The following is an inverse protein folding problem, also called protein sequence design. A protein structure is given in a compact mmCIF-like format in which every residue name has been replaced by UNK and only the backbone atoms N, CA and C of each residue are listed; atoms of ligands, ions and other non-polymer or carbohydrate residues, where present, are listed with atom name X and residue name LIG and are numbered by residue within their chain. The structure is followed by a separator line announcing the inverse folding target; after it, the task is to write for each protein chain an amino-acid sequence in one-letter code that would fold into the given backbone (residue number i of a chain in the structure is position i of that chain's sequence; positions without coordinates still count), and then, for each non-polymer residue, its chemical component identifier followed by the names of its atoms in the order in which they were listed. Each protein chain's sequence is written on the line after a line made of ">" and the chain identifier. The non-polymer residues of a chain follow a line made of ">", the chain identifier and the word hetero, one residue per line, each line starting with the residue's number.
data_IF_190262328415
#
_entry.id   IF_190262328415
#
_cell.length_a   1.000
_cell.length_b   1.000
_cell.length_c   1.000
_cell.angle_alpha   90.00
_cell.angle_beta   90.00
_cell.angle_gamma   90.00
#
_symmetry.space_group_name_H-M   'P 1'
#
loop_
_entity.id
_entity.type
_entity.pdbx_description
1 polymer ?
#
# COMPACT_ATOMS: atom_id res chain seq x y z
N UNK A 1 20.05 -10.61 -28.09
CA UNK A 1 20.30 -10.57 -26.61
C UNK A 1 20.01 -9.63 -26.30
N UNK A 2 19.69 -10.04 -25.26
CA UNK A 2 18.58 -8.98 -24.37
C UNK A 2 19.70 -7.69 -24.21
N UNK A 3 19.55 -6.32 -24.33
CA UNK A 3 20.12 -5.21 -23.99
C UNK A 3 20.18 -5.06 -22.30
N UNK A 4 18.78 -5.24 -21.82
CA UNK A 4 19.02 -5.41 -20.32
C UNK A 4 20.41 -5.46 -19.81
N UNK A 5 20.53 -4.54 -18.72
CA UNK A 5 21.94 -4.30 -17.91
C UNK A 5 21.23 -3.75 -16.15
N UNK A 6 21.89 -3.76 -15.23
CA UNK A 6 21.93 -3.20 -14.31
C UNK A 6 22.57 -2.14 -14.49
N UNK A 7 22.01 -0.71 -14.41
CA UNK A 7 22.57 0.30 -14.61
C UNK A 7 23.79 0.49 -13.31
N UNK A 8 24.56 1.28 -13.69
CA UNK A 8 25.87 2.20 -12.99
C UNK A 8 25.37 3.40 -12.91
N UNK A 9 26.69 4.01 -11.12
CA UNK A 9 25.69 5.07 -11.72
C UNK A 9 26.64 6.58 -12.40
N UNK A 10 27.42 5.83 -13.46
CA UNK A 10 27.71 6.67 -14.72
C UNK A 10 26.81 6.71 -15.96
N UNK A 11 26.24 6.05 -15.91
CA UNK A 11 25.13 5.37 -16.54
C UNK A 11 23.58 6.81 -16.61
N UNK A 12 23.39 6.09 -15.01
CA UNK A 12 22.54 6.89 -14.55
C UNK A 12 22.98 8.49 -14.37
N UNK A 13 24.08 8.80 -14.17
CA UNK A 13 24.75 10.39 -14.58
C UNK A 13 23.76 10.85 -16.41
N UNK A 14 24.71 9.75 -17.35
CA UNK A 14 24.21 10.46 -18.91
C UNK A 14 22.89 10.09 -19.03
N UNK A 15 21.70 9.12 -18.85
CA UNK A 15 20.75 9.21 -18.72
C UNK A 15 19.92 10.44 -18.13
N UNK A 16 20.56 10.90 -16.94
CA UNK A 16 19.79 12.16 -16.62
C UNK A 16 20.10 13.19 -17.57
N UNK A 17 21.26 13.48 -18.09
CA UNK A 17 21.81 14.60 -18.38
C UNK A 17 21.09 14.47 -20.32
N UNK A 18 20.55 13.22 -20.46
CA UNK A 18 19.77 13.49 -21.60
C UNK A 18 17.76 13.71 -21.60
N UNK A 19 17.26 13.88 -20.44
CA UNK A 19 16.25 14.03 -20.03
C UNK A 19 16.17 15.66 -20.72
N UNK A 20 15.09 15.85 -21.09
CA UNK A 20 15.14 17.71 -21.61
C UNK A 20 14.80 18.44 -20.79
N UNK A 21 15.38 19.16 -20.73
CA UNK A 21 15.33 20.73 -19.80
C UNK A 21 14.97 20.44 -18.47
N UNK A 22 15.46 19.45 -18.06
CA UNK A 22 15.71 18.74 -16.75
C UNK A 22 17.25 19.44 -15.65
N UNK A 23 17.95 19.77 -16.57
CA UNK A 23 19.31 20.16 -15.77
C UNK A 23 19.87 21.17 -16.82
N UNK A 24 20.06 21.96 -16.75
CA UNK A 24 20.94 22.84 -17.53
C UNK A 24 21.92 22.10 -18.44
N UNK A 25 22.42 22.31 -19.40
CA UNK A 25 23.88 21.87 -20.15
C UNK A 25 25.41 21.91 -19.53
N UNK A 26 25.31 23.07 -18.68
CA UNK A 26 26.46 22.71 -17.86
C UNK A 26 26.62 21.94 -16.16
N UNK A 27 25.30 21.71 -16.30
CA UNK A 27 25.31 20.88 -14.93
C UNK A 27 26.12 19.54 -14.46
N UNK A 28 27.08 20.59 -13.11
CA UNK A 28 28.12 18.90 -12.68
C UNK A 28 27.09 18.09 -11.87
N UNK A 29 26.98 16.78 -12.28
CA UNK A 29 25.66 15.92 -11.84
C UNK A 29 26.62 14.80 -10.94
N UNK A 30 26.05 15.11 -9.84
CA UNK A 30 26.58 13.77 -8.90
C UNK A 30 25.50 12.41 -8.36
N UNK A 31 25.66 11.38 -8.70
CA UNK A 31 24.95 9.80 -8.48
C UNK A 31 25.15 8.95 -7.47
N UNK A 32 24.24 8.89 -6.42
CA UNK A 32 24.28 8.07 -5.55
C UNK A 32 23.07 7.20 -5.58
N UNK A 33 23.31 5.44 -5.46
CA UNK A 33 22.30 4.60 -4.93
C UNK A 33 21.39 4.72 -3.85
N UNK A 34 20.63 4.66 -3.48
CA UNK A 34 19.88 5.23 -2.43
C UNK A 34 18.46 4.24 -2.31
N UNK A 35 18.95 2.66 -2.91
CA UNK A 35 17.36 1.71 -2.81
C UNK A 35 17.54 0.96 -1.76
N UNK A 36 17.29 1.26 -0.74
CA UNK A 36 16.83 0.89 0.54
C UNK A 36 16.05 -0.62 0.66
N UNK A 37 15.23 -0.10 -0.85
CA UNK A 37 13.82 -1.20 -1.07
C UNK A 37 13.77 -2.47 -1.45
N UNK A 38 13.51 -3.66 -1.30
CA UNK A 38 13.09 -5.13 -1.17
C UNK A 38 13.26 -5.73 -3.18
N UNK A 39 12.94 -4.72 -4.20
CA UNK A 39 12.88 -5.10 -5.86
C UNK A 39 13.73 -4.28 -6.25
N UNK A 40 14.44 -2.99 -6.02
CA UNK A 40 14.93 -2.31 -7.43
C UNK A 40 15.98 -1.98 -7.05
N UNK A 41 16.66 -1.56 -7.81
CA UNK A 41 17.84 -0.29 -7.84
C UNK A 41 17.02 1.33 -7.86
N UNK A 42 17.54 2.15 -6.88
CA UNK A 42 17.08 3.56 -7.05
C UNK A 42 18.12 4.22 -7.25
N UNK A 43 18.77 5.32 -7.96
CA UNK A 43 19.56 6.25 -8.20
C UNK A 43 18.95 7.93 -8.16
N UNK A 44 19.61 8.55 -7.18
CA UNK A 44 19.29 9.70 -6.91
C UNK A 44 20.52 10.23 -7.50
N UNK A 45 20.02 11.53 -8.36
CA UNK A 45 21.01 12.17 -9.60
C UNK A 45 20.58 13.56 -8.82
N UNK A 46 21.44 14.26 -8.43
CA UNK A 46 21.42 15.58 -8.25
C UNK A 46 22.76 16.76 -8.59
N UNK A 47 22.50 17.85 -9.24
CA UNK A 47 23.31 19.13 -9.45
C UNK A 47 24.07 19.64 -8.83
N UNK A 48 25.27 19.77 -8.95
CA UNK A 48 25.96 19.89 -7.56
C UNK A 48 25.63 22.01 -7.37
N UNK A 49 25.33 22.56 -8.32
CA UNK A 49 25.08 24.05 -8.94
C UNK A 49 24.24 24.26 -8.69
N UNK A 50 22.61 23.42 -8.88
CA UNK A 50 21.44 23.84 -8.72
C UNK A 50 20.90 23.13 -8.07
N UNK A 51 19.46 23.12 -7.55
CA UNK A 51 18.74 22.27 -6.59
C UNK A 51 18.05 21.24 -7.41
N UNK A 52 18.11 21.47 -8.74
CA UNK A 52 17.76 20.29 -9.53
C UNK A 52 18.18 18.65 -9.15
N UNK A 53 17.08 17.87 -9.04
CA UNK A 53 17.37 16.73 -9.02
C UNK A 53 16.33 15.41 -9.51
N UNK A 54 16.94 13.97 -9.62
CA UNK A 54 15.82 13.15 -9.65
C UNK A 54 16.07 11.85 -9.63
N UNK A 55 15.00 11.41 -9.53
CA UNK A 55 15.21 9.61 -8.86
C UNK A 55 14.89 8.91 -10.42
N UNK A 56 16.21 7.94 -10.35
CA UNK A 56 15.76 6.90 -11.39
C UNK A 56 15.83 5.60 -11.02
N UNK A 57 15.06 4.82 -11.15
CA UNK A 57 14.38 3.46 -10.46
C UNK A 57 14.63 2.58 -11.74
N UNK A 58 15.18 1.22 -11.15
CA UNK A 58 15.37 0.23 -12.63
C UNK A 58 15.08 -0.97 -11.68
N UNK A 59 14.26 -2.02 -12.10
CA UNK A 59 14.07 -3.52 -11.61
C UNK A 59 15.30 -4.19 -12.16
N UNK A 60 15.30 -5.07 -11.32
CA UNK A 60 16.25 -6.33 -11.33
C UNK A 60 15.87 -7.71 -11.64
N UNK A 61 16.44 -8.52 -12.20
CA UNK A 61 15.60 -9.61 -12.54
C UNK A 61 15.18 -10.65 -11.85
N UNK A 62 15.25 -10.40 -10.23
CA UNK A 62 15.39 -11.14 -8.78
C UNK A 62 14.31 -9.98 -7.70
N UNK A 63 13.85 -10.71 -6.25
CA UNK A 63 13.59 -9.68 -5.66
C UNK A 63 14.97 -9.38 -4.54
N UNK A 64 15.26 -8.62 -4.96
CA UNK A 64 16.36 -7.67 -3.77
C UNK A 64 16.47 -8.70 -2.59
N UNK A 65 15.69 -8.80 -1.85
CA UNK A 65 15.49 -9.34 -0.45
C UNK A 65 15.56 -10.04 -0.23
N UNK A 66 15.56 -11.19 -1.11
CA UNK A 66 15.64 -12.79 -0.93
C UNK A 66 16.71 -13.27 -1.99
N UNK A 67 17.48 -12.62 -2.88
CA UNK A 67 18.12 -12.34 -3.67
C UNK A 67 18.00 -13.49 -5.12
N UNK A 68 18.80 -13.97 -6.26
CA UNK A 68 18.25 -14.46 -7.20
C UNK A 68 17.81 -15.76 -7.32
N UNK A 69 17.78 -16.31 -6.11
CA UNK A 69 16.66 -17.38 -5.66
C UNK A 69 15.22 -17.27 -6.21
N UNK A 70 14.57 -15.71 -5.95
CA UNK A 70 13.31 -15.80 -6.41
C UNK A 70 13.24 -14.71 -7.18
N UNK A 71 13.34 -15.43 -8.56
CA UNK A 71 13.07 -14.45 -10.14
C UNK A 71 11.86 -14.02 -10.01
N UNK A 72 12.20 -12.50 -10.52
CA UNK A 72 10.93 -11.40 -10.77
C UNK A 72 10.98 -11.10 -12.36
N UNK A 73 9.92 -10.85 -13.37
CA UNK A 73 10.07 -10.32 -14.62
C UNK A 73 10.51 -8.73 -14.26
N UNK A 74 10.64 -8.11 -15.34
CA UNK A 74 11.32 -6.85 -15.16
C UNK A 74 9.89 -6.39 -16.15
N UNK A 75 9.00 -6.86 -16.65
CA UNK A 75 7.93 -6.18 -17.25
C UNK A 75 7.03 -5.57 -15.99
N UNK A 76 7.53 -5.48 -14.49
CA UNK A 76 6.65 -5.08 -13.23
C UNK A 76 7.46 -2.97 -13.53
N UNK A 77 8.70 -2.64 -14.11
CA UNK A 77 8.71 -1.80 -14.32
C UNK A 77 7.91 -0.91 -15.22
N UNK A 78 7.27 -1.56 -16.14
CA UNK A 78 6.26 -0.80 -17.43
C UNK A 78 4.79 -1.16 -16.61
N UNK A 79 4.55 -2.11 -15.94
CA UNK A 79 3.64 -2.04 -14.91
C UNK A 79 3.60 -0.83 -14.07
N UNK A 80 4.57 -0.42 -13.31
CA UNK A 80 4.80 0.64 -12.41
C UNK A 80 4.69 1.85 -13.18
N UNK A 81 5.37 2.27 -13.88
CA UNK A 81 5.30 3.78 -15.23
C UNK A 81 3.78 3.40 -15.44
N UNK A 82 3.35 2.91 -15.83
CA UNK A 82 2.13 2.96 -16.36
C UNK A 82 0.87 3.50 -15.39
N UNK A 83 0.81 2.69 -14.33
CA UNK A 83 0.30 2.81 -13.27
C UNK A 83 0.61 4.63 -12.34
N UNK A 84 1.90 5.09 -12.55
CA UNK A 84 2.47 6.14 -12.06
C UNK A 84 1.62 7.12 -12.86
N UNK A 85 1.72 7.06 -14.21
CA UNK A 85 1.34 8.39 -15.48
C UNK A 85 -0.70 8.61 -15.22
N UNK A 86 -0.99 6.76 -14.44
CA UNK A 86 -2.16 6.90 -14.91
C UNK A 86 -2.82 7.75 -13.51
N UNK A 87 -2.07 7.47 -12.57
CA UNK A 87 -2.41 7.82 -11.07
C UNK A 87 -2.18 9.80 -11.03
N UNK A 88 -1.13 10.17 -11.84
CA UNK A 88 -0.71 11.59 -12.07
C UNK A 88 -1.25 12.05 -12.81
N UNK A 89 -2.10 11.41 -14.05
CA UNK A 89 -3.28 12.10 -14.60
C UNK A 89 -4.49 12.37 -14.00
N UNK A 90 -5.03 11.64 -13.16
CA UNK A 90 -6.02 11.55 -12.01
C UNK A 90 -6.05 12.54 -10.68
N UNK A 91 -4.50 12.77 -10.09
CA UNK A 91 -3.90 13.39 -9.18
C UNK A 91 -2.54 13.65 -9.42
N UNK A 92 -2.29 14.42 -9.83
CA UNK A 92 -1.19 15.17 -10.41
C UNK A 92 -0.12 15.85 -9.16
N UNK A 93 -1.02 16.33 -8.03
CA UNK A 93 0.01 16.86 -6.61
C UNK A 93 -0.11 15.65 -5.38
N UNK A 94 -0.55 14.61 -5.68
CA UNK A 94 -0.30 13.21 -4.97
C UNK A 94 0.75 12.06 -5.48
N UNK A 95 1.35 12.28 -6.32
CA UNK A 95 1.88 11.59 -7.42
C UNK A 95 2.99 12.07 -8.09
N UNK A 96 4.82 11.30 -7.76
CA UNK A 96 5.47 11.70 -8.32
C UNK A 96 5.57 12.00 -10.56
N UNK A 97 5.83 13.05 -10.66
CA UNK A 97 5.83 13.03 -11.83
C UNK A 97 6.65 12.09 -13.02
N UNK A 98 6.52 11.47 -13.88
CA UNK A 98 7.49 10.76 -14.96
C UNK A 98 7.92 11.45 -15.92
N UNK A 99 9.20 11.35 -15.63
CA UNK A 99 10.05 12.16 -17.16
C UNK A 99 10.57 11.48 -18.34
N UNK A 100 11.07 10.35 -17.68
CA UNK A 100 11.34 9.34 -18.92
C UNK A 100 11.47 7.98 -18.61
N UNK A 101 11.81 7.01 -19.06
CA UNK A 101 11.62 5.68 -19.14
C UNK A 101 12.57 4.85 -20.12
N UNK A 102 12.47 3.67 -20.09
CA UNK A 102 12.76 2.62 -21.53
C UNK A 102 12.35 1.02 -20.73
N UNK A 103 11.07 0.53 -21.44
CA UNK A 103 10.91 -0.83 -20.85
C UNK A 103 11.68 -2.09 -21.34
N UNK A 104 12.96 -1.59 -22.38
CA UNK A 104 14.19 -2.81 -22.33
C UNK A 104 14.77 -2.64 -21.27
N UNK A 105 15.50 -1.12 -20.99
CA UNK A 105 15.84 -1.47 -19.83
C UNK A 105 15.61 -1.38 -18.43
N UNK A 106 14.12 -1.32 -18.26
CA UNK A 106 13.55 -1.84 -16.89
C UNK A 106 13.57 -0.62 -16.16
N UNK A 107 13.91 0.65 -16.46
CA UNK A 107 14.08 2.13 -15.86
C UNK A 107 12.89 3.18 -16.27
N UNK A 108 12.29 3.84 -15.08
CA UNK A 108 11.74 4.98 -14.86
C UNK A 108 12.15 6.31 -14.32
N UNK A 109 12.78 7.31 -14.58
CA UNK A 109 13.05 8.85 -14.58
C UNK A 109 11.73 9.30 -13.95
N UNK A 110 11.46 9.63 -12.70
CA UNK A 110 10.77 10.44 -11.91
C UNK A 110 11.48 11.54 -11.28
N UNK A 111 10.30 12.15 -10.48
CA UNK A 111 10.58 13.60 -9.26
C UNK A 111 10.51 12.88 -8.51
N UNK A 112 11.94 13.43 -8.28
CA UNK A 112 12.85 13.37 -6.78
C UNK A 112 11.89 14.15 -5.43
N UNK A 113 11.51 13.28 -4.77
CA UNK A 113 10.60 13.15 -3.28
C UNK A 113 11.61 13.54 -2.15
N UNK A 114 13.14 13.62 -1.91
CA UNK A 114 13.99 13.73 -0.87
C UNK A 114 13.41 14.72 0.27
N UNK A 115 12.92 15.57 -0.70
CA UNK A 115 12.08 16.34 1.06
C UNK A 115 10.94 15.84 1.87
N UNK A 116 10.71 15.12 1.57
CA UNK A 116 9.59 14.09 1.95
C UNK A 116 10.28 12.73 3.06
N UNK A 117 9.25 12.56 4.39
CA UNK A 117 9.66 11.87 4.70
C UNK A 117 8.82 10.04 4.39
N UNK A 118 9.37 9.03 4.30
CA UNK A 118 8.30 8.03 4.41
C UNK A 118 7.27 7.76 5.53
N UNK A 119 6.07 7.74 5.23
CA UNK A 119 4.77 7.99 5.89
C UNK A 119 5.03 7.06 7.44
N UNK A 120 6.01 5.70 6.84
CA UNK A 120 5.84 4.75 8.23
C UNK A 120 6.65 5.30 9.03
N UNK A 121 8.15 5.92 8.82
CA UNK A 121 9.04 6.42 9.98
C UNK A 121 8.46 7.60 10.65
N UNK A 122 7.63 8.78 9.72
CA UNK A 122 7.28 9.86 10.10
C UNK A 122 6.32 9.48 11.49
N UNK A 123 5.46 8.20 11.08
CA UNK A 123 4.35 7.76 12.24
C UNK A 123 5.23 6.89 13.61
N UNK A 124 6.27 6.48 13.20
CA UNK A 124 6.76 5.86 14.42
C UNK A 124 7.42 7.00 15.17
N UNK A 125 7.92 8.07 14.61
CA UNK A 125 8.37 9.33 15.27
C UNK A 125 7.64 9.73 15.82
N UNK A 126 6.18 9.89 15.51
CA UNK A 126 4.99 10.65 16.31
C UNK A 126 4.61 11.73 15.68
N UNK A 127 4.87 11.95 14.35
CA UNK A 127 4.82 12.98 13.90
C UNK A 127 3.03 13.09 13.27
N UNK A 128 2.49 14.34 13.16
CA UNK A 128 0.85 14.29 13.03
C UNK A 128 1.26 14.87 11.34
N UNK A 129 -0.21 14.35 10.98
CA UNK A 129 0.13 14.94 9.14
C UNK A 129 -0.94 14.95 8.98
N UNK A 130 -1.71 16.40 9.15
CA UNK A 130 -3.14 16.58 9.29
C UNK A 130 -3.85 16.52 7.99
N UNK A 131 -3.28 16.69 6.50
CA UNK A 131 -3.87 16.70 5.63
C UNK A 131 -3.67 15.41 4.95
N UNK A 132 -3.08 13.96 5.72
CA UNK A 132 -3.15 12.61 4.92
C UNK A 132 -3.90 12.40 4.68
N UNK A 133 -5.04 12.20 5.80
CA UNK A 133 -6.68 11.94 5.62
C UNK A 133 -7.29 12.45 4.60
N UNK A 134 -7.17 13.56 3.90
CA UNK A 134 -8.03 14.34 2.87
C UNK A 134 -7.54 13.98 2.02
N UNK A 135 -5.81 14.05 1.72
CA UNK A 135 -4.92 13.77 0.81
C UNK A 135 -5.01 11.98 0.41
N UNK A 136 -4.87 11.34 0.42
CA UNK A 136 -5.30 9.48 0.42
C UNK A 136 -6.45 9.42 0.18
N UNK A 137 -8.03 9.85 0.92
CA UNK A 137 -9.09 9.53 0.71
C UNK A 137 -9.46 10.56 -0.58
N UNK A 138 -9.46 11.12 -1.13
CA UNK A 138 -9.41 11.86 -2.72
C UNK A 138 -8.44 10.98 -3.54
N UNK A 139 -7.22 10.51 -3.19
CA UNK A 139 -6.46 9.38 -3.84
C UNK A 139 -6.94 8.57 -4.45
N UNK A 140 -7.32 8.06 -3.39
CA UNK A 140 -8.24 6.36 -3.61
C UNK A 140 -9.86 6.58 -4.19
N UNK A 141 -10.46 7.78 -3.86
CA UNK A 141 -11.55 8.32 -4.51
C UNK A 141 -11.72 7.74 -5.97
N UNK A 142 -10.65 9.20 -6.63
CA UNK A 142 -10.21 9.72 -7.44
C UNK A 142 -9.98 8.37 -8.63
N UNK A 143 -8.35 7.26 -8.11
CA UNK A 143 -7.66 6.55 -8.99
C UNK A 143 -8.94 5.18 -8.83
N UNK A 144 -9.54 4.64 -8.00
CA UNK A 144 -10.53 3.61 -7.94
C UNK A 144 -11.42 4.13 -8.97
N UNK A 145 -12.55 5.23 -8.55
CA UNK A 145 -13.38 5.13 -9.47
C UNK A 145 -13.29 5.22 -11.37
N UNK A 146 -12.95 6.46 -11.27
CA UNK A 146 -11.79 6.38 -12.78
C UNK A 146 -11.58 5.25 -13.44
N UNK A 147 -11.30 4.59 -13.08
CA UNK A 147 -10.43 3.16 -13.61
C UNK A 147 -11.95 1.80 -13.12
N UNK A 148 -12.49 2.43 -12.59
CA UNK A 148 -13.73 0.95 -12.85
C UNK A 148 -14.71 1.51 -13.76
N UNK A 149 -15.91 0.12 -14.05
CA UNK A 149 -16.56 0.05 -14.61
C UNK A 149 -17.75 1.32 -14.77
N UNK A 150 -17.32 1.93 -13.55
CA UNK A 150 -18.33 3.14 -12.88
C UNK A 150 -18.25 4.36 -13.67
N UNK A 151 -16.78 4.81 -14.05
CA UNK A 151 -16.06 6.13 -14.05
C UNK A 151 -15.03 5.65 -15.53
N UNK A 152 -15.18 4.92 -16.56
CA UNK A 152 -14.47 4.08 -17.67
C UNK A 152 -15.52 3.66 -18.39
N UNK A 153 -15.43 3.90 -19.94
CA UNK A 153 -16.44 2.64 -20.60
C UNK A 153 -15.49 1.49 -20.01
N UNK A 154 -16.31 0.52 -20.53
CA UNK A 154 -16.34 -1.09 -20.07
C UNK A 154 -15.33 -1.62 -20.59
N UNK A 155 -15.26 -1.21 -22.26
CA UNK A 155 -14.50 -1.51 -23.79
C UNK A 155 -13.13 -1.23 -22.88
N UNK A 156 -12.66 0.03 -22.89
CA UNK A 156 -11.90 0.24 -22.81
C UNK A 156 -11.17 -0.07 -21.33
N UNK A 157 -11.41 0.02 -20.25
CA UNK A 157 -11.43 -1.35 -19.21
C UNK A 157 -11.12 -2.17 -19.29
N UNK A 158 -11.36 -3.17 -20.51
CA UNK A 158 -11.16 -4.60 -20.43
C UNK A 158 -9.86 -4.74 -21.28
N UNK A 159 -9.86 -3.96 -22.12
CA UNK A 159 -8.20 -3.24 -22.83
C UNK A 159 -7.09 -3.05 -21.91
N UNK A 160 -7.47 -1.77 -20.66
CA UNK A 160 -6.86 -1.43 -19.91
C UNK A 160 -6.46 -2.98 -19.06
N UNK A 161 -6.99 -3.51 -18.80
CA UNK A 161 -7.07 -4.47 -17.63
C UNK A 161 -6.00 -5.56 -18.29
N UNK A 162 -6.02 -5.94 -19.63
CA UNK A 162 -5.00 -6.36 -20.76
C UNK A 162 -4.03 -5.98 -20.92
N UNK A 163 -3.32 -4.72 -20.18
CA UNK A 163 -2.37 -4.09 -20.20
C UNK A 163 -1.43 -4.61 -18.54
N UNK A 164 -2.23 -4.38 -17.52
CA UNK A 164 -2.19 -4.50 -16.30
C UNK A 164 -1.91 -5.64 -15.96
N UNK A 165 -2.44 -7.15 -16.66
CA UNK A 165 -1.54 -8.24 -16.24
C UNK A 165 -0.47 -8.69 -15.69
N UNK A 166 -0.24 -9.18 -14.67
CA UNK A 166 0.83 -8.56 -13.49
C UNK A 166 1.21 -10.26 -12.60
N UNK A 167 1.35 -11.52 -13.24
CA UNK A 167 1.20 -12.60 -12.55
C UNK A 167 2.09 -13.02 -11.34
N UNK A 168 3.05 -12.23 -11.60
CA UNK A 168 4.36 -12.60 -10.86
C UNK A 168 4.26 -12.08 -9.08
N UNK A 169 3.55 -10.40 -9.66
CA UNK A 169 3.47 -9.78 -7.83
C UNK A 169 2.36 -9.96 -7.12
N UNK A 170 1.09 -10.31 -8.19
CA UNK A 170 -0.09 -11.02 -7.84
C UNK A 170 0.18 -12.66 -7.11
N UNK A 171 1.24 -13.00 -7.69
CA UNK A 171 1.27 -14.42 -6.78
C UNK A 171 2.30 -14.46 -5.41
N UNK A 172 3.52 -12.96 -5.60
CA UNK A 172 3.31 -12.94 -4.16
C UNK A 172 2.30 -12.68 -3.54
N UNK A 173 1.57 -11.70 -3.43
CA UNK A 173 0.46 -10.93 -2.80
C UNK A 173 -0.77 -11.81 -2.49
N UNK A 174 -0.75 -13.23 -3.10
CA UNK A 174 -1.52 -14.69 -3.65
C UNK A 174 -1.09 -15.39 -2.12
N UNK A 175 0.21 -15.68 -2.22
CA UNK A 175 0.82 -16.63 -1.37
C UNK A 175 1.08 -15.63 -0.06
N UNK A 176 1.67 -14.70 0.46
CA UNK A 176 2.11 -13.83 1.08
C UNK A 176 1.14 -13.66 1.96
N UNK A 177 0.27 -12.92 1.63
CA UNK A 177 -1.49 -12.27 2.22
C UNK A 177 -2.23 -13.47 2.61
N UNK A 178 -2.31 -14.26 1.79
CA UNK A 178 -3.56 -15.07 2.13
C UNK A 178 -3.15 -16.52 2.02
N UNK A 179 -2.16 -17.24 2.00
CA UNK A 179 -1.73 -18.41 2.02
C UNK A 179 -0.98 -18.86 3.15
N UNK A 180 0.58 -18.06 3.03
CA UNK A 180 1.54 -18.61 3.74
C UNK A 180 1.32 -18.41 5.39
N UNK A 181 1.02 -17.27 5.90
CA UNK A 181 0.44 -17.17 7.02
C UNK A 181 -0.78 -18.27 8.08
N UNK A 182 -1.36 -18.65 7.17
CA UNK A 182 -2.41 -19.76 7.37
C UNK A 182 -2.27 -21.50 7.23
N UNK A 183 -0.91 -21.55 7.25
CA UNK A 183 -0.52 -22.67 6.94
C UNK A 183 1.45 -22.74 7.55
N UNK A 184 1.68 -24.15 7.25
CA UNK A 184 3.66 -24.08 7.87
C UNK A 184 3.69 -24.06 6.06
N UNK A 185 4.92 -22.55 6.72
CA UNK A 185 5.87 -22.00 5.14
C UNK A 185 6.96 -21.74 5.94
N UNK A 186 7.96 -22.30 4.78
CA UNK A 186 9.36 -21.87 5.03
C UNK A 186 9.43 -19.55 5.17
N UNK A 187 8.46 -19.28 4.21
CA UNK A 187 8.29 -17.99 4.13
C UNK A 187 8.04 -17.30 5.90
N UNK A 188 7.09 -17.42 6.65
CA UNK A 188 7.03 -17.53 7.58
C UNK A 188 8.22 -17.65 8.80
N UNK A 189 8.59 -15.97 9.33
CA UNK A 189 9.25 -15.29 10.33
C UNK A 189 8.60 -15.17 11.25
N UNK A 190 8.51 -15.45 12.61
CA UNK A 190 8.22 -14.86 13.64
C UNK A 190 8.72 -15.11 15.15
N UNK A 191 8.78 -14.70 16.52
CA UNK A 191 9.73 -14.93 17.17
C UNK A 191 9.03 -15.86 17.90
N UNK A 192 9.78 -16.64 19.13
CA UNK A 192 9.33 -17.72 19.25
C UNK A 192 8.03 -17.10 20.65
N UNK A 193 8.15 -16.25 20.85
CA UNK A 193 7.16 -15.73 22.13
C UNK A 193 5.74 -15.52 21.44
N UNK A 194 5.69 -15.27 20.09
CA UNK A 194 4.44 -15.49 19.84
C UNK A 194 3.99 -17.14 18.47
N UNK A 195 4.50 -17.65 19.43
CA UNK A 195 4.74 -18.91 18.16
C UNK A 195 3.66 -19.69 18.52
N UNK A 196 2.48 -19.73 20.07
CA UNK A 196 1.35 -20.46 20.14
C UNK A 196 0.06 -19.28 18.92
N UNK A 197 0.54 -17.79 18.82
CA UNK A 197 -0.25 -17.59 18.09
C UNK A 197 -0.26 -18.08 16.13
N UNK A 198 0.66 -17.87 15.84
CA UNK A 198 1.37 -18.67 14.30
C UNK A 198 0.48 -19.86 14.80
N UNK A 199 0.63 -20.36 15.58
CA UNK A 199 -0.07 -21.97 15.88
C UNK A 199 -1.84 -22.17 15.70
N UNK A 200 -1.93 -21.06 16.45
CA UNK A 200 -3.40 -20.86 16.78
C UNK A 200 -4.01 -20.17 15.47
N UNK A 201 -3.12 -19.57 14.58
CA UNK A 201 -4.11 -19.52 12.92
C UNK A 201 -3.63 -20.04 11.95
N UNK A 202 -2.96 -21.24 11.88
CA UNK A 202 -3.04 -22.53 11.40
C UNK A 202 -3.97 -23.61 11.44
N UNK A 203 -4.86 -23.26 12.99
CA UNK A 203 -5.40 -24.52 13.05
C UNK A 203 -7.21 -23.55 13.09
N UNK A 204 -6.73 -22.15 12.96
CA UNK A 204 -8.37 -21.56 12.76
C UNK A 204 -9.40 -21.86 11.84
N UNK A 205 -9.80 -22.57 11.55
CA UNK A 205 -11.11 -22.91 10.40
C UNK A 205 -11.81 -22.12 10.08
N UNK A 206 -12.27 -21.15 10.85
CA UNK A 206 -13.60 -20.24 10.53
C UNK A 206 -12.65 -18.71 9.88
N UNK A 207 -11.57 -18.55 10.78
CA UNK A 207 -10.69 -17.50 10.42
C UNK A 207 -10.47 -17.75 8.75
N UNK A 208 -9.95 -18.92 8.35
CA UNK A 208 -9.38 -19.44 7.05
C UNK A 208 -10.63 -19.48 5.96
N UNK A 209 -12.06 -19.63 6.40
CA UNK A 209 -12.82 -19.14 5.68
C UNK A 209 -13.24 -18.21 5.38
N UNK A 210 -12.70 -16.85 5.90
CA UNK A 210 -12.93 -15.45 5.57
C UNK A 210 -12.12 -15.22 4.40
N UNK A 211 -10.63 -15.88 5.16
CA UNK A 211 -9.62 -15.85 4.05
C UNK A 211 -9.88 -15.78 2.61
N UNK A 212 -10.34 -16.86 2.98
CA UNK A 212 -10.91 -17.75 1.22
C UNK A 212 -11.77 -16.85 0.70
N UNK A 213 -12.52 -16.97 1.20
CA UNK A 213 -13.14 -15.67 0.37
C UNK A 213 -13.07 -14.40 0.07
N UNK A 214 -11.79 -13.33 1.10
CA UNK A 214 -11.31 -12.68 0.91
C UNK A 214 -10.66 -12.37 -0.66
N UNK A 215 -9.61 -13.92 -0.45
CA UNK A 215 -8.67 -14.38 -1.35
C UNK A 215 -9.23 -14.63 -2.87
N UNK A 216 -10.63 -15.35 -2.97
CA UNK A 216 -11.47 -15.43 -3.86
C UNK A 216 -12.07 -14.10 -4.73
N UNK A 217 -12.48 -12.81 -3.87
CA UNK A 217 -11.93 -11.59 -4.55
C UNK A 217 -10.88 -11.41 -4.84
N UNK A 218 -9.80 -11.30 -4.11
CA UNK A 218 -8.70 -10.74 -4.60
C UNK A 218 -8.41 -11.40 -6.10
N UNK A 219 -8.21 -12.77 -6.39
CA UNK A 219 -7.98 -13.32 -7.49
C UNK A 219 -8.92 -13.56 -9.33
N UNK A 220 -10.20 -12.89 -8.54
CA UNK A 220 -11.07 -13.11 -9.84
C UNK A 220 -12.03 -11.67 -9.67
N UNK A 221 -11.88 -10.51 -9.09
CA UNK A 221 -12.90 -9.51 -9.28
C UNK A 221 -11.97 -8.31 -9.39
N UNK A 222 -12.22 -7.92 -11.03
CA UNK A 222 -11.23 -7.14 -11.36
C UNK A 222 -12.34 -6.03 -10.89
N UNK A 223 -12.37 -4.87 -10.28
CA UNK A 223 -12.92 -3.94 -9.98
C UNK A 223 -12.70 -2.63 -10.58
N UNK A 224 -11.08 -2.11 -10.37
CA UNK A 224 -10.74 -0.89 -10.63
C UNK A 224 -8.99 -1.43 -11.07
N UNK A 225 -8.50 -0.48 -11.26
CA UNK A 225 -7.05 -0.46 -11.01
C UNK A 225 -6.38 -0.17 -9.74
N UNK A 226 -5.89 -0.90 -9.38
CA UNK A 226 -5.66 -0.48 -7.85
C UNK A 226 -3.47 -0.12 -8.19
N UNK A 227 -3.13 0.26 -7.18
CA UNK A 227 -1.96 0.60 -6.58
C UNK A 227 -1.25 -1.00 -6.37
N UNK A 228 -2.00 -1.73 -5.57
CA UNK A 228 -1.66 -2.99 -5.05
C UNK A 228 -0.36 -3.60 -4.20
N UNK A 229 0.05 -2.01 -3.56
CA UNK A 229 0.67 -2.41 -2.35
C UNK A 229 0.65 -0.48 -1.65
N UNK A 230 -0.28 -0.62 -1.02
CA UNK A 230 0.01 0.88 -1.14
C UNK A 230 -0.59 1.25 0.86
N UNK A 231 0.58 0.83 0.88
CA UNK A 231 0.85 0.75 2.91
C UNK A 231 1.79 2.07 3.25
N UNK A 232 2.12 2.33 4.35
CA UNK A 232 2.61 3.42 4.64
C UNK A 232 3.91 3.67 4.30
N UNK A 233 4.40 2.40 3.96
CA UNK A 233 5.92 2.49 3.34
C UNK A 233 5.84 3.29 1.98
N UNK A 234 5.00 3.22 1.32
CA UNK A 234 4.67 3.50 -0.51
C UNK A 234 4.12 5.24 -0.39
N UNK A 235 4.18 5.78 0.47
CA UNK A 235 3.86 7.17 0.35
C UNK A 235 4.89 7.88 1.73
N UNK A 236 4.65 8.84 1.15
CA UNK A 236 5.94 9.97 0.97
C UNK A 236 5.14 11.38 1.84
N UNK A 237 5.46 11.96 2.99
CA UNK A 237 4.49 13.22 3.33
C UNK A 237 5.58 14.56 3.76
N UNK A 238 4.75 15.16 3.50
CA UNK A 238 5.22 16.21 4.71
C UNK A 238 4.26 16.56 5.57
N UNK A 239 3.97 17.72 6.41
CA UNK A 239 2.47 18.40 7.20
C UNK A 239 2.25 18.62 6.51
N UNK A 240 1.88 19.45 4.71
CA UNK A 240 1.03 19.67 3.82
C UNK A 240 0.98 19.02 2.71
N UNK A 241 1.83 18.19 2.15
CA UNK A 241 2.06 17.41 1.44
C UNK A 241 1.92 15.71 1.19
N UNK A 242 1.53 14.33 0.23
CA UNK A 242 1.50 13.75 0.16
C UNK A 242 1.21 13.08 -1.23
N UNK A 243 2.54 12.29 -1.04
CA UNK A 243 2.62 11.57 -2.38
C UNK A 243 2.96 10.10 -2.97
N UNK A 244 2.18 9.54 -2.95
CA UNK A 244 2.02 7.99 -3.29
C UNK A 244 3.06 7.25 -4.18
N UNK A 245 3.53 6.48 -4.33
CA UNK A 245 4.58 6.37 -4.78
C UNK A 245 4.69 4.60 -4.70
N UNK A 246 5.50 3.85 -6.00
CA UNK A 246 5.63 2.32 -5.93
C UNK A 246 4.36 1.42 -6.56
N UNK A 247 3.66 1.69 -7.20
CA UNK A 247 2.32 0.96 -7.41
C UNK A 247 3.26 -0.32 -8.55
N UNK A 248 3.93 -0.92 -8.33
CA UNK A 248 4.84 -2.33 -9.14
C UNK A 248 3.75 -3.38 -9.27
N UNK A 249 2.92 -3.39 -7.67
CA UNK A 249 1.97 -4.53 -7.66
C UNK A 249 0.75 -3.92 -8.64
N UNK A 250 0.40 -2.98 -9.06
CA UNK A 250 -0.51 -2.78 -9.76
C UNK A 250 -0.90 -4.02 -10.68
N UNK A 251 -2.65 -3.89 -10.30
CA UNK A 251 -3.36 -4.69 -11.54
C UNK A 251 -4.76 -4.58 -11.41
N UNK A 252 -6.19 -4.81 -12.06
CA UNK A 252 -7.39 -4.46 -11.68
C UNK A 252 -7.99 -6.15 -10.72
N UNK A 253 -8.07 -5.42 -9.52
CA UNK A 253 -8.48 -5.97 -8.78
C UNK A 253 -9.53 -5.16 -7.64
N UNK A 254 -9.77 -5.87 -6.82
CA UNK A 254 -11.37 -5.35 -5.68
C UNK A 254 -10.43 -4.26 -4.87
N UNK A 255 -11.51 -2.96 -4.96
CA UNK A 255 -10.81 -1.95 -4.55
C UNK A 255 -10.78 -1.69 -2.81
N UNK A 256 -11.71 -2.15 -2.12
CA UNK A 256 -10.95 -2.72 -0.53
C UNK A 256 -10.02 -2.91 -0.04
N UNK A 257 -9.14 -3.98 -1.24
CA UNK A 257 -7.26 -4.16 -1.14
C UNK A 257 -6.51 -3.19 -1.08
N UNK A 258 -6.75 -1.45 -1.44
CA UNK A 258 -5.63 -0.70 -1.47
C UNK A 258 -5.94 0.06 -0.15
N UNK A 259 -7.34 0.43 0.47
CA UNK A 259 -8.18 0.80 1.19
C UNK A 259 -7.83 0.78 2.57
N UNK A 260 -7.86 -1.03 2.28
CA UNK A 260 -7.60 -2.19 3.36
C UNK A 260 -6.12 -2.02 3.54
N UNK A 261 -5.29 -1.52 2.53
CA UNK A 261 -3.64 -1.49 3.08
C UNK A 261 -3.32 -0.08 3.71
N UNK A 262 -4.19 0.70 3.50
CA UNK A 262 -3.56 1.92 4.24
C UNK A 262 -4.13 1.89 5.81
N UNK A 263 -5.24 1.86 5.97
CA UNK A 263 -6.07 1.14 6.98
C UNK A 263 -5.10 0.26 8.04
N UNK A 264 -5.12 -1.05 7.56
CA UNK A 264 -4.56 -2.02 8.00
C UNK A 264 -3.40 -1.65 8.32
N UNK A 265 -2.26 -0.66 8.03
CA UNK A 265 -1.08 -0.12 8.34
C UNK A 265 -0.95 0.52 9.33
N UNK A 266 -2.06 1.56 9.37
CA UNK A 266 -2.54 2.75 10.12
C UNK A 266 -2.81 1.74 12.12
N UNK A 267 -3.15 1.19 11.25
CA UNK A 267 -4.13 -0.12 12.58
C UNK A 267 -2.34 -0.59 13.30
N UNK A 268 -1.69 -1.16 12.09
CA UNK A 268 -0.14 -1.78 12.89
C UNK A 268 0.74 -0.54 13.68
N UNK A 269 0.57 0.36 13.38
CA UNK A 269 1.16 1.58 14.20
C UNK A 269 0.49 1.66 15.38
N UNK A 270 -0.96 1.88 15.22
CA UNK A 270 -1.81 1.90 16.47
C UNK A 270 -1.93 1.46 17.52
N UNK A 271 -1.06 -0.33 16.78
CA UNK A 271 -1.28 -1.77 17.68
C UNK A 271 -0.01 -1.37 18.11
N UNK A 272 1.45 -0.89 17.85
CA UNK A 272 2.57 -0.41 18.25
C UNK A 272 2.70 0.70 19.23
N UNK A 273 1.54 1.61 19.64
CA UNK A 273 1.60 3.15 19.92
C UNK A 273 2.34 2.54 21.75
N UNK A 274 2.08 1.27 22.47
CA UNK A 274 2.39 0.89 23.53
C UNK A 274 3.98 0.84 24.00
N UNK A 275 4.25 0.57 23.09
CA UNK A 275 6.05 0.63 23.02
C UNK A 275 6.69 1.92 22.29
N UNK A 276 6.08 3.02 21.78
CA UNK A 276 6.85 4.37 21.10
C UNK A 276 6.03 5.10 22.38
N UNK A 277 5.14 5.44 23.98
CA UNK A 277 4.62 6.09 23.91
C UNK A 277 5.26 6.15 25.34
N UNK A 278 6.20 7.19 25.85
CA UNK A 278 6.85 7.22 27.40
C UNK A 278 5.71 7.30 28.17
N UNK A 279 4.68 7.73 28.49
CA UNK A 279 3.18 8.21 29.30
C UNK A 279 2.38 7.24 28.78
N UNK A 280 1.22 7.58 29.81
CA UNK A 280 -0.35 7.27 29.24
C UNK A 280 -1.34 8.43 28.38
N UNK A 281 -0.61 10.01 28.73
CA UNK A 281 -1.57 10.72 28.44
C UNK A 281 -0.84 10.88 26.39
N UNK A 282 0.62 10.75 26.06
CA UNK A 282 0.85 10.48 25.27
C UNK A 282 0.43 9.28 24.24
N UNK A 283 0.17 7.80 24.93
CA UNK A 283 0.09 6.71 24.55
C UNK A 283 -1.68 7.26 24.06
N UNK A 284 -2.65 8.06 24.55
CA UNK A 284 -4.28 7.93 24.41
C UNK A 284 -4.09 8.76 23.42
N UNK A 285 -3.24 10.29 22.75
CA UNK A 285 -3.51 10.83 22.38
C UNK A 285 -2.83 10.50 20.76
N UNK A 286 -1.72 9.93 20.75
CA UNK A 286 -1.73 8.85 19.95
C UNK A 286 -2.22 8.46 18.90
N UNK A 287 -2.84 6.97 19.74
CA UNK A 287 -3.88 6.30 19.60
C UNK A 287 -5.16 6.89 18.94
N UNK A 288 -5.30 7.95 19.85
CA UNK A 288 -6.71 8.56 18.99
C UNK A 288 -6.37 9.13 17.95
N UNK A 289 -5.40 9.96 17.84
CA UNK A 289 -5.07 10.64 16.15
C UNK A 289 -5.04 9.50 15.22
N UNK A 290 -4.25 8.43 15.09
CA UNK A 290 -4.03 7.17 14.26
C UNK A 290 -5.81 6.65 14.03
N UNK A 291 -6.79 6.47 14.87
CA UNK A 291 -8.20 6.02 14.65
C UNK A 291 -8.76 7.57 14.18
N UNK A 292 -8.95 8.11 14.62
CA UNK A 292 -8.85 9.48 13.98
C UNK A 292 -8.56 9.55 12.76
N UNK A 293 -7.20 9.09 12.36
CA UNK A 293 -6.85 9.06 10.85
C UNK A 293 -7.29 8.26 9.95
N UNK A 294 -7.30 6.94 10.44
CA UNK A 294 -8.37 5.77 9.62
C UNK A 294 -9.43 6.15 9.03
N UNK A 295 -10.35 6.60 10.20
CA UNK A 295 -11.95 7.02 9.89
C UNK A 295 -11.72 8.31 8.70
N UNK A 296 -10.92 9.72 8.67
CA UNK A 296 -10.87 10.32 8.08
C UNK A 296 -10.45 9.82 6.62
N UNK A 297 -9.22 8.84 6.33
CA UNK A 297 -9.50 8.14 5.18
C UNK A 297 -10.40 7.67 5.00
N UNK A 298 -11.18 6.87 5.31
CA UNK A 298 -12.74 6.55 5.00
C UNK A 298 -13.81 7.53 4.25
N UNK A 299 -13.99 8.62 5.48
CA UNK A 299 -14.83 9.47 5.49
C UNK A 299 -14.63 10.30 4.00
N UNK A 300 -13.56 10.60 3.86
CA UNK A 300 -12.43 11.57 2.48
C UNK A 300 -12.89 10.41 0.97
N UNK A 301 -12.19 9.30 1.43
CA UNK A 301 -12.42 8.43 -0.04
C UNK A 301 -14.07 8.10 0.06
N UNK A 302 -15.21 7.58 0.71
CA UNK A 302 -16.59 7.72 0.67
C UNK A 302 -17.26 9.19 0.10
N UNK A 303 -16.90 10.55 0.70
CA UNK A 303 -17.65 11.37 0.79
C UNK A 303 -17.23 11.58 -1.22
N UNK A 304 -15.70 11.60 -1.68
CA UNK A 304 -15.53 12.09 -2.93
C UNK A 304 -15.97 10.60 -3.95
N UNK A 305 -16.04 9.63 -3.75
CA UNK A 305 -16.24 8.66 -4.21
C UNK A 305 -17.50 8.63 -5.04
N UNK A 306 -18.80 8.56 -3.79
CA UNK A 306 -19.79 9.23 -4.00
C UNK A 306 -20.49 10.68 -4.74
N UNK A 307 -19.41 11.54 -4.47
CA UNK A 307 -19.35 12.40 -5.05
C UNK A 307 -19.41 12.42 -7.08
N UNK A 308 -18.22 11.77 -7.27
CA UNK A 308 -17.57 11.25 -8.29
C UNK A 308 -18.86 10.32 -9.18
N UNK A 309 -19.29 9.18 -8.32
CA UNK A 309 -20.35 8.96 -8.74
C UNK A 309 -21.81 9.28 -8.90
N UNK A 310 -22.06 10.21 -8.36
CA UNK A 310 -23.26 11.44 -9.11
C UNK A 310 -22.61 13.02 -9.85
N UNK A 311 -21.45 13.10 -10.30
CA UNK A 311 -21.51 13.75 -11.48
C UNK A 311 -21.09 13.48 -12.61
N UNK A 312 -20.35 11.73 -12.62
CA UNK A 312 -19.18 11.50 -13.63
C UNK A 312 -19.59 10.19 -13.98
N UNK A 313 -20.40 9.50 -13.20
CA UNK A 313 -20.99 7.82 -13.79
C UNK A 313 -21.09 7.65 -14.95
N UNK A 314 -20.54 7.08 -15.63
CA UNK A 314 -20.94 6.38 -17.05
C UNK A 314 -21.73 5.09 -17.17
N UNK A 315 -21.85 4.36 -16.14
CA UNK A 315 -22.57 2.96 -16.02
C UNK A 315 -24.00 3.50 -16.06
N UNK A 316 -25.02 3.35 -16.97
CA UNK A 316 -26.35 4.34 -16.36
C UNK A 316 -27.12 3.26 -15.90
N UNK A 317 -27.36 1.93 -15.44
CA UNK A 317 -27.77 0.98 -14.46
C UNK A 317 -27.51 1.41 -13.24
N UNK A 318 -25.79 1.78 -12.83
CA UNK A 318 -25.97 2.16 -11.59
C UNK A 318 -26.45 3.13 -10.73
N UNK A 319 -27.18 3.91 -11.90
CA UNK A 319 -27.68 5.07 -11.52
C UNK A 319 -28.87 4.47 -10.70
N UNK A 320 -29.31 3.18 -10.37
CA UNK A 320 -30.70 2.74 -9.53
C UNK A 320 -30.76 2.75 -8.48
N UNK A 321 -31.44 3.85 -7.45
CA UNK A 321 -32.22 3.92 -6.26
C UNK A 321 -31.25 2.80 -5.79
N UNK A 322 -30.43 3.15 -4.60
CA UNK A 322 -30.00 2.31 -3.40
C UNK A 322 -28.82 1.33 -3.52
N UNK A 323 -28.49 1.41 -5.29
CA UNK A 323 -27.34 1.11 -5.32
C UNK A 323 -25.90 1.30 -5.24
N UNK A 324 -25.81 2.38 -5.37
CA UNK A 324 -24.49 3.45 -4.84
C UNK A 324 -24.06 2.84 -3.14
N UNK A 325 -25.55 3.05 -2.27
CA UNK A 325 -25.36 2.61 -0.89
C UNK A 325 -24.39 1.07 -0.88
N UNK A 326 -25.11 -0.06 -1.45
CA UNK A 326 -24.82 -1.47 -1.31
C UNK A 326 -23.95 -1.21 -1.61
N UNK A 327 -23.34 -0.57 -3.09
CA UNK A 327 -21.71 -0.41 -3.41
C UNK A 327 -20.90 -0.32 -2.65
N UNK A 328 -20.75 1.09 -1.72
CA UNK A 328 -20.04 1.23 -0.58
C UNK A 328 -19.84 1.13 -0.08
N UNK A 329 -20.64 0.33 0.88
CA UNK A 329 -21.18 -0.87 1.68
C UNK A 329 -20.23 -2.15 1.66
N UNK A 330 -20.23 -2.74 0.41
CA UNK A 330 -19.67 -3.89 -0.16
C UNK A 330 -18.19 -3.42 -0.32
N UNK A 331 -17.38 -2.19 -0.26
CA UNK A 331 -16.55 -1.75 -0.36
C UNK A 331 -16.09 -1.23 1.03
N UNK A 332 -16.67 -0.90 1.86
CA UNK A 332 -16.24 -0.96 3.68
C UNK A 332 -15.73 -2.22 3.61
N UNK A 333 -16.87 -3.28 3.88
CA UNK A 333 -16.54 -4.48 4.51
C UNK A 333 -15.24 -5.22 3.75
N UNK A 334 -15.28 -4.92 2.06
CA UNK A 334 -13.36 -5.43 1.95
C UNK A 334 -12.61 -5.14 2.09
N UNK A 335 -12.75 -3.66 2.51
CA UNK A 335 -11.45 -2.61 3.14
C UNK A 335 -11.14 -3.70 4.48
N UNK A 336 -12.14 -2.98 5.40
CA UNK A 336 -11.47 -3.97 6.43
C UNK A 336 -11.60 -5.42 6.67
N UNK A 337 -11.94 -6.28 5.80
CA UNK A 337 -11.58 -7.41 5.57
C UNK A 337 -10.15 -7.63 5.39
N UNK A 338 -9.69 -7.45 3.89
CA UNK A 338 -7.93 -7.09 3.66
C UNK A 338 -7.26 -5.78 4.53
N UNK A 339 -7.84 -5.34 5.36
CA UNK A 339 -6.85 -4.64 6.52
C UNK A 339 -6.54 -5.50 7.53
N UNK A 340 -7.05 -6.50 7.42
CA UNK A 340 -7.66 -7.28 8.35
C UNK A 340 -5.99 -8.28 8.13
N UNK A 341 -6.14 -9.17 6.88
CA UNK A 341 -5.43 -9.99 6.29
C UNK A 341 -4.16 -8.96 5.78
N UNK A 342 -4.05 -7.88 6.27
CA UNK A 342 -2.47 -7.32 5.68
C UNK A 342 -1.96 -6.73 6.86
N UNK A 343 -2.83 -6.79 8.29
CA UNK A 343 -2.12 -7.36 9.34
C UNK A 343 -1.67 -7.83 9.98
N UNK A 344 -2.41 -9.54 9.65
CA UNK A 344 -1.93 -10.73 9.96
C UNK A 344 -0.44 -11.22 9.25
N UNK A 345 -0.68 -10.83 8.10
CA UNK A 345 0.54 -11.12 7.54
C UNK A 345 1.67 -10.30 7.35
N UNK A 346 1.69 -9.38 8.14
CA UNK A 346 2.92 -8.49 8.75
C UNK A 346 3.94 -8.60 10.19
N UNK A 347 2.93 -9.83 10.59
CA UNK A 347 3.56 -10.24 11.98
C UNK A 347 3.93 -11.58 11.82
N UNK A 348 3.30 -12.33 11.30
CA UNK A 348 4.31 -13.69 11.18
C UNK A 348 4.43 -14.35 9.81
N UNK A 349 4.17 -13.69 8.51
CA UNK A 349 4.36 -13.60 7.34
C UNK A 349 6.21 -13.99 6.84
N UNK A 350 6.37 -13.36 5.89
CA UNK A 350 8.08 -12.96 5.05
C UNK A 350 8.25 -11.39 5.82
N UNK A 351 7.58 -10.55 5.29
CA UNK A 351 7.84 -9.02 5.32
C UNK A 351 7.51 -8.81 6.26
N UNK A 352 7.67 -8.39 7.66
CA UNK A 352 7.56 -7.50 8.66
C UNK A 352 7.30 -5.91 8.61
N UNK A 353 6.55 -5.31 9.65
CA UNK A 353 7.09 -3.70 9.71
C UNK A 353 7.86 -3.36 10.67
N UNK A 354 8.06 -1.90 10.16
CA UNK A 354 9.00 -1.26 11.28
C UNK A 354 8.66 -0.40 12.43
N UNK A 355 7.33 -0.60 12.33
CA UNK A 355 6.85 -0.25 13.51
C UNK A 355 6.70 -1.05 14.94
N UNK A 356 6.51 -2.17 14.08
CA UNK A 356 6.56 -3.34 15.76
C UNK A 356 8.62 -4.19 16.10
N UNK A 357 8.47 -4.61 14.67
CA UNK A 357 10.02 -5.19 15.01
C UNK A 357 11.23 -3.75 15.53
N UNK A 358 10.63 -2.45 15.34
CA UNK A 358 11.92 -2.10 15.47
C UNK A 358 11.82 -1.31 17.19
N UNK A 359 10.60 -1.61 17.75
CA UNK A 359 10.29 -1.62 19.04
C UNK A 359 11.42 -2.53 20.22
N UNK A 360 12.18 -1.11 20.70
CA UNK A 360 13.70 -2.14 21.63
C UNK A 360 12.96 -2.57 22.64
N UNK A 361 11.98 -2.56 23.44
CA UNK A 361 11.33 -3.59 24.68
C UNK A 361 11.12 -4.98 24.07
N UNK A 362 11.69 -5.68 24.49
CA UNK A 362 10.68 -7.49 23.33
C UNK A 362 8.92 -7.58 24.38
N UNK A 363 9.28 -6.95 25.62
CA UNK A 363 7.63 -7.49 26.14
C UNK A 363 6.82 -6.43 25.34
N UNK A 364 7.02 -5.13 25.30
CA UNK A 364 6.59 -4.15 24.29
C UNK A 364 6.30 -4.64 22.84
N UNK A 365 7.29 -5.43 22.54
CA UNK A 365 7.48 -5.83 20.97
C UNK A 365 6.04 -7.13 21.05
N UNK A 366 6.18 -7.97 21.88
CA UNK A 366 5.06 -8.96 22.01
C UNK A 366 3.91 -8.77 22.13
N UNK A 367 3.76 -7.78 22.71
CA UNK A 367 2.16 -7.41 23.45
C UNK A 367 1.56 -6.52 21.48
N UNK A 368 2.47 -5.93 21.39
CA UNK A 368 2.18 -4.95 20.20
C UNK A 368 1.82 -6.06 18.79
N UNK A 369 2.83 -7.33 18.66
CA UNK A 369 2.36 -8.00 17.82
C UNK A 369 1.07 -9.00 18.56
N UNK A 370 0.94 -9.15 19.38
CA UNK A 370 -0.58 -9.62 19.81
C UNK A 370 -1.89 -9.33 19.42
N UNK A 371 -1.17 -7.90 20.22
CA UNK A 371 -2.61 -6.58 19.79
C UNK A 371 -2.74 -7.02 18.30
N UNK A 372 -1.67 -6.34 17.17
CA UNK A 372 -2.13 -6.31 16.02
C UNK A 372 -2.57 -7.83 15.27
N UNK A 373 -2.34 -8.91 15.90
CA UNK A 373 -2.84 -9.77 15.78
C UNK A 373 -4.64 -9.91 16.30
N UNK A 374 -4.99 -9.69 17.20
CA UNK A 374 -6.04 -9.99 17.90
C UNK A 374 -6.97 -8.81 16.90
N UNK A 375 -6.56 -7.68 16.58
CA UNK A 375 -7.59 -6.93 15.60
C UNK A 375 -7.33 -7.12 14.40
N UNK A 376 -6.59 -7.82 13.42
CA UNK A 376 -6.46 -8.77 12.30
C UNK A 376 -7.40 -9.35 12.31
N UNK A 377 -7.35 -10.48 12.95
CA UNK A 377 -8.32 -11.83 13.33
C UNK A 377 -9.77 -11.10 13.40
N UNK A 378 -9.96 -10.09 14.23
CA UNK A 378 -11.70 -9.64 14.40
C UNK A 378 -11.86 -8.91 13.18
N UNK A 379 -11.00 -8.19 12.39
CA UNK A 379 -11.75 -7.69 11.04
C UNK A 379 -12.04 -8.88 9.92
N UNK A 380 -10.77 -9.52 10.15
CA UNK A 380 -11.32 -10.71 9.13
C UNK A 380 -12.59 -11.95 9.19
N UNK A 381 -13.08 -11.46 10.59
CA UNK A 381 -13.82 -12.76 11.42
C UNK A 381 -15.28 -12.03 11.01
N UNK A 382 -15.38 -10.47 10.98
CA UNK A 382 -16.28 -9.73 11.30
C UNK A 382 -16.83 -8.95 10.55
N UNK A 383 -15.96 -8.75 9.43
CA UNK A 383 -15.66 -7.93 7.96
C UNK A 383 -17.39 -7.88 7.34
N UNK A 384 -18.11 -8.84 6.93
CA UNK A 384 -19.37 -8.79 6.30
C UNK A 384 -20.32 -8.16 7.29
N UNK A 385 -20.30 -8.13 8.54
CA UNK A 385 -21.24 -7.54 9.39
C UNK A 385 -20.86 -6.18 9.78
N UNK A 386 -20.18 -5.02 8.91
CA UNK A 386 -19.76 -4.01 9.09
C UNK A 386 -20.87 -3.31 8.40
N UNK A 387 -21.42 -2.04 9.10
CA UNK A 387 -22.32 -1.32 8.38
C UNK A 387 -21.87 0.03 8.31
N UNK A 388 -20.78 0.67 9.20
CA UNK A 388 -20.18 2.17 9.36
C UNK A 388 -18.95 1.98 9.57
N UNK A 389 -18.44 2.79 9.26
CA UNK A 389 -16.85 2.75 9.41
C UNK A 389 -16.61 2.68 11.35
N UNK A 390 -18.02 3.03 12.16
CA UNK A 390 -18.25 3.41 13.63
C UNK A 390 -18.15 1.93 14.15
N UNK A 391 -18.73 1.30 13.08
CA UNK A 391 -18.52 -0.53 13.87
C UNK A 391 -17.24 -0.89 13.38
N UNK A 392 -16.26 -0.51 12.54
CA UNK A 392 -14.88 -0.95 12.16
C UNK A 392 -14.04 -0.48 13.44
N UNK A 393 -14.58 0.34 14.18
CA UNK A 393 -13.81 0.87 15.00
C UNK A 393 -14.06 0.60 16.27
N UNK A 394 -15.24 0.31 16.55
CA UNK A 394 -15.94 -0.47 18.12
C UNK A 394 -14.69 -2.27 17.35
N UNK A 395 -15.29 -2.96 16.25
CA UNK A 395 -14.37 -3.75 16.66
C UNK A 395 -12.70 -4.04 16.84
N UNK A 396 -12.21 -2.79 16.39
CA UNK A 396 -10.79 -2.39 16.73
C UNK A 396 -10.05 -2.35 18.22
N UNK A 397 -11.01 -1.94 19.15
CA UNK A 397 -11.48 -1.28 20.72
C UNK A 397 -11.64 -2.36 20.94
N UNK A 398 -12.38 -3.26 20.78
CA UNK A 398 -12.73 -4.43 21.63
C UNK A 398 -11.43 -5.72 21.55
N UNK A 399 -11.31 -5.70 20.38
CA UNK A 399 -9.74 -6.60 19.94
C UNK A 399 -8.81 -6.17 20.91
N UNK A 400 -8.69 -4.89 21.01
CA UNK A 400 -7.16 -4.34 21.64
C UNK A 400 -7.58 -4.63 23.02
N UNK A 401 -8.64 -4.83 23.48
CA UNK A 401 -8.73 -5.11 24.94
C UNK A 401 -8.90 -6.55 25.73
N UNK A 402 -8.77 -7.35 24.30
CA UNK A 402 -8.80 -9.01 24.95
C UNK A 402 -9.80 -9.42 24.78
N UNK A 403 -10.94 -9.39 24.50
CA UNK A 403 -12.42 -9.31 24.38
C UNK A 403 -12.84 -10.05 23.41
N UNK A 404 -12.70 -11.60 23.70
CA UNK A 404 -13.38 -12.31 22.18
C UNK A 404 -15.29 -11.53 22.00
N UNK A 405 -15.16 -11.16 20.43
CA UNK A 405 -16.66 -10.61 20.36
C UNK A 405 -17.71 -11.58 20.04
N UNK A 406 -18.37 -11.88 20.65
CA UNK A 406 -19.59 -12.63 20.10
C UNK A 406 -20.40 -12.12 19.69
N UNK A 407 -20.53 -11.82 18.28
CA UNK A 407 -21.66 -11.06 17.75
C UNK A 407 -22.65 -11.65 17.05
#
# INVERSE_FOLDING_TARGET
>A
MSAYHPLNADEAIQLAKSIPGRFPEHAELECREIGDGNLNLVFHVTAKNTADSIIIKQAVPYAKVVGESWPLSLDRARIERLALETEYSLCPDLVPKVYGYSDELAYTVMEDLSEYTIMRKGLIEGIAYPKFAEHIGRFLARTLFYTSDLGMNQQKKKELAGRFVNPDLCKITEDLIFEDPYRESANNNYEQSIADEAEALRADLPLHFEVALLRHKFLTHAQALLHGDLHTGSIFVTPESTKVIDPEFAYFGPMGFDIGAVIGNLLLNYAAQPGWSGDEQTLAAREARLLEMASGVWTHFENNFRSLWNDDLLDEMSRTPGYQDHYVSQVLKDAAGFAGCKMIRRIVGLSHVADIDTIADDKARETAQRKALAIGKNLVRHHRSIKSFEDMLTLIKQASKGNEVSI
#
